data_IF_137021677104
#
_entry.id   IF_137021677104
#
_cell.length_a   1.000
_cell.length_b   1.000
_cell.length_c   1.000
_cell.angle_alpha   90.00
_cell.angle_beta   90.00
_cell.angle_gamma   90.00
#
_symmetry.space_group_name_H-M   'P 1'
#
loop_
_entity.id
_entity.type
_entity.pdbx_description
1 polymer ?
#
# COMPACT_ATOMS: atom_id res chain seq x y z
N UNK A 1 -12.73 -8.68 15.78
CA UNK A 1 -13.49 -8.37 14.30
C UNK A 1 -14.55 -9.73 13.65
N UNK A 2 -14.10 -10.79 14.08
CA UNK A 2 -14.94 -12.06 13.46
C UNK A 2 -16.35 -11.67 14.70
N UNK A 3 -16.60 -11.79 15.95
CA UNK A 3 -18.02 -11.52 16.61
C UNK A 3 -18.53 -10.50 16.07
N UNK A 4 -18.47 -9.61 15.43
CA UNK A 4 -18.85 -8.37 14.91
C UNK A 4 -19.82 -8.27 13.55
N UNK A 5 -19.38 -9.81 13.00
CA UNK A 5 -20.33 -10.11 11.90
C UNK A 5 -19.96 -9.19 10.75
N UNK A 6 -18.52 -8.33 10.75
CA UNK A 6 -18.28 -7.79 10.05
C UNK A 6 -18.20 -8.43 8.63
N UNK A 7 -18.77 -7.99 7.02
CA UNK A 7 -18.61 -8.98 5.51
C UNK A 7 -18.54 -7.12 4.97
N UNK A 8 -17.27 -7.66 3.78
CA UNK A 8 -17.32 -6.39 3.29
C UNK A 8 -16.64 -7.44 1.81
N UNK A 9 -16.66 -7.48 0.64
CA UNK A 9 -16.46 -7.86 -0.54
C UNK A 9 -14.77 -7.19 -1.14
N UNK A 10 -14.42 -8.70 -0.98
CA UNK A 10 -12.77 -7.83 -1.11
C UNK A 10 -11.88 -8.21 0.50
N UNK A 11 -12.73 -8.12 1.33
CA UNK A 11 -11.10 -8.74 2.72
C UNK A 11 -11.96 -10.00 2.67
N UNK A 12 -10.74 -10.38 3.35
CA UNK A 12 -11.00 -12.00 3.77
C UNK A 12 -10.90 -12.18 5.15
N UNK A 13 -12.33 -11.47 5.67
CA UNK A 13 -12.07 -11.39 7.35
C UNK A 13 -12.32 -13.13 8.09
N UNK A 14 -12.00 -12.94 9.01
CA UNK A 14 -12.31 -14.33 9.82
C UNK A 14 -13.65 -14.54 10.17
N UNK A 15 -13.68 -15.75 9.51
CA UNK A 15 -15.59 -16.47 9.92
C UNK A 15 -15.32 -16.99 11.02
N UNK A 16 -14.47 -18.03 11.61
CA UNK A 16 -14.72 -18.87 12.37
C UNK A 16 -13.22 -19.06 12.83
N UNK A 17 -13.36 -19.96 14.12
CA UNK A 17 -12.08 -20.33 14.96
C UNK A 17 -12.37 -21.73 14.87
N UNK A 18 -11.14 -22.27 14.38
CA UNK A 18 -10.22 -24.03 14.48
C UNK A 18 -9.59 -23.86 15.76
N UNK A 19 -9.83 -24.74 16.32
CA UNK A 19 -9.44 -25.80 17.81
C UNK A 19 -9.25 -27.26 17.61
N UNK A 20 -7.73 -27.01 18.55
CA UNK A 20 -7.98 -28.71 18.71
C UNK A 20 -8.38 -29.61 19.49
N UNK A 21 -8.33 -30.92 19.80
CA UNK A 21 -8.97 -31.47 20.57
C UNK A 21 -9.06 -31.32 21.79
N UNK A 22 -8.27 -30.30 22.12
CA UNK A 22 -7.65 -29.47 23.85
C UNK A 22 -8.61 -28.37 23.71
N UNK A 23 -9.28 -28.25 23.11
CA UNK A 23 -9.67 -26.29 22.75
C UNK A 23 -8.88 -25.48 22.98
N UNK A 24 -7.63 -25.59 22.62
CA UNK A 24 -6.38 -24.61 21.94
C UNK A 24 -6.71 -24.25 20.54
N UNK A 25 -6.61 -22.94 20.73
CA UNK A 25 -6.46 -22.18 19.29
C UNK A 25 -5.76 -22.37 18.35
N UNK A 26 -5.79 -23.39 17.60
CA UNK A 26 -5.13 -23.41 15.96
C UNK A 26 -4.91 -22.78 14.63
N UNK A 27 -6.17 -21.94 14.77
CA UNK A 27 -6.68 -21.02 13.43
C UNK A 27 -7.76 -20.62 13.09
N UNK A 28 -7.71 -19.82 12.08
CA UNK A 28 -8.95 -19.70 11.51
C UNK A 28 -9.59 -19.82 10.44
N UNK A 29 -10.22 -19.77 9.87
CA UNK A 29 -11.15 -20.30 8.91
C UNK A 29 -11.30 -18.36 8.32
N UNK A 30 -11.45 -18.60 6.75
CA UNK A 30 -11.40 -17.18 6.01
C UNK A 30 -11.81 -17.69 4.86
N UNK A 31 -12.66 -16.50 3.67
CA UNK A 31 -13.01 -16.81 2.45
C UNK A 31 -11.60 -17.01 1.64
N UNK A 32 -11.43 -17.67 0.45
CA UNK A 32 -10.00 -17.84 -0.12
C UNK A 32 -10.42 -16.66 -0.94
N UNK A 33 -8.86 -16.23 -1.38
CA UNK A 33 -9.22 -15.07 -2.37
C UNK A 33 -8.78 -15.69 -3.84
N UNK A 34 -9.18 -15.28 -4.80
CA UNK A 34 -8.48 -15.77 -5.93
C UNK A 34 -8.63 -14.74 -7.03
N UNK A 35 -6.81 -14.81 -7.58
CA UNK A 35 -6.68 -13.99 -8.54
C UNK A 35 -4.85 -14.01 -8.57
N UNK A 36 -3.88 -13.02 -8.81
CA UNK A 36 -2.55 -12.79 -8.39
C UNK A 36 -2.69 -11.55 -7.57
N UNK A 37 -1.04 -11.93 -6.68
CA UNK A 37 -0.21 -10.83 -5.44
C UNK A 37 -0.06 -9.41 -6.81
N UNK A 38 -0.34 -8.73 -5.67
CA UNK A 38 0.07 -7.41 -6.83
C UNK A 38 1.27 -6.97 -7.18
N UNK A 39 2.37 -8.10 -6.88
CA UNK A 39 3.62 -7.98 -7.14
C UNK A 39 3.75 -8.48 -8.60
N UNK A 40 2.52 -8.81 -9.24
CA UNK A 40 2.20 -9.57 -10.79
C UNK A 40 2.44 -8.24 -11.44
N UNK A 41 0.91 -7.69 -11.10
CA UNK A 41 0.89 -6.29 -11.76
C UNK A 41 1.84 -5.00 -11.77
N UNK A 42 3.08 -5.03 -10.69
CA UNK A 42 4.26 -4.21 -10.59
C UNK A 42 5.53 -4.61 -11.46
N UNK A 43 5.40 -5.94 -11.88
CA UNK A 43 6.49 -6.38 -13.22
C UNK A 43 5.57 -6.50 -14.67
N UNK A 44 5.94 -5.84 -15.18
CA UNK A 44 6.06 -5.27 -16.38
C UNK A 44 5.57 -6.45 -17.23
N UNK A 45 6.73 -7.63 -17.42
CA UNK A 45 6.76 -8.61 -18.19
C UNK A 45 5.38 -9.77 -17.76
N UNK A 46 5.26 -10.09 -15.81
CA UNK A 46 4.13 -10.63 -15.77
C UNK A 46 3.10 -10.14 -15.55
N UNK A 47 2.37 -8.37 -15.75
CA UNK A 47 1.82 -7.77 -15.98
C UNK A 47 0.98 -8.55 -17.62
N UNK A 48 2.13 -8.03 -18.19
CA UNK A 48 1.39 -8.42 -19.39
C UNK A 48 1.57 -10.00 -19.98
N UNK A 49 1.65 -11.25 -19.12
CA UNK A 49 1.66 -12.22 -18.85
C UNK A 49 0.06 -12.52 -18.34
N UNK A 50 -0.06 -12.30 -17.26
CA UNK A 50 -0.97 -12.67 -16.31
C UNK A 50 -2.27 -11.72 -16.84
N UNK A 51 -2.65 -10.78 -17.48
CA UNK A 51 -3.83 -9.17 -17.64
C UNK A 51 -3.59 -9.08 -19.31
N UNK A 52 -3.41 -9.69 -19.93
CA UNK A 52 -3.41 -9.35 -22.06
C UNK A 52 -4.32 -9.01 -21.97
N UNK A 53 -4.24 -7.05 -22.60
CA UNK A 53 -4.85 -6.70 -23.10
C UNK A 53 -5.66 -5.43 -22.09
N UNK A 54 -5.04 -5.35 -20.68
CA UNK A 54 -5.51 -4.64 -19.60
C UNK A 54 -4.36 -2.88 -20.13
N UNK A 55 -4.98 -2.29 -19.27
CA UNK A 55 -4.46 -1.18 -19.98
C UNK A 55 -3.88 0.14 -18.50
N UNK A 56 -3.58 1.10 -18.16
CA UNK A 56 -3.67 2.17 -17.18
C UNK A 56 -4.73 2.16 -16.74
N UNK A 57 -5.91 2.48 -17.00
CA UNK A 57 -7.04 2.30 -16.89
C UNK A 57 -7.78 1.41 -15.67
N UNK A 58 -6.93 0.01 -16.34
CA UNK A 58 -7.46 -0.93 -15.53
C UNK A 58 -6.77 -1.04 -14.36
N UNK A 59 -5.18 -0.88 -13.88
CA UNK A 59 -4.56 0.09 -12.49
C UNK A 59 -5.12 1.02 -11.87
N UNK A 60 -5.77 2.05 -13.08
CA UNK A 60 -6.23 3.28 -11.64
C UNK A 60 -7.89 2.27 -10.83
N UNK A 61 -8.69 0.95 -12.15
CA UNK A 61 -9.83 0.59 -11.32
C UNK A 61 -9.20 -0.12 -10.06
N UNK A 62 -7.90 -0.83 -10.06
CA UNK A 62 -7.34 -1.98 -9.28
C UNK A 62 -7.20 -0.77 -7.96
N UNK A 63 -6.44 0.46 -8.20
CA UNK A 63 -6.30 1.30 -7.37
C UNK A 63 -7.55 1.97 -6.42
N UNK A 64 -8.41 2.43 -7.36
CA UNK A 64 -9.35 2.52 -6.58
C UNK A 64 -10.78 1.82 -6.07
N UNK A 65 -10.21 -0.07 -6.29
CA UNK A 65 -10.74 -0.76 -5.99
C UNK A 65 -10.02 -1.44 -4.04
N UNK A 66 -9.07 -0.93 -4.43
CA UNK A 66 -8.15 -1.31 -3.12
C UNK A 66 -8.47 0.13 -2.33
N UNK A 67 -8.41 1.21 -2.51
CA UNK A 67 -8.51 2.40 -1.92
C UNK A 67 -10.03 2.41 -1.27
N UNK A 68 -11.28 1.90 -1.87
CA UNK A 68 -12.35 1.77 -0.77
C UNK A 68 -12.56 0.71 0.15
N UNK A 69 -12.20 -0.56 -0.06
CA UNK A 69 -11.68 -0.91 1.25
C UNK A 69 -10.73 -0.24 1.90
N UNK A 70 -9.50 0.73 2.09
CA UNK A 70 -9.12 1.24 2.78
C UNK A 70 -9.86 2.11 3.50
N UNK A 71 -10.63 3.02 2.95
CA UNK A 71 -11.96 3.42 2.99
C UNK A 71 -12.54 3.25 4.59
N UNK A 72 -12.99 1.91 4.30
CA UNK A 72 -14.03 0.92 5.09
C UNK A 72 -13.17 0.64 6.03
N UNK A 73 -11.83 0.01 5.91
CA UNK A 73 -11.16 -0.39 7.39
C UNK A 73 -11.07 0.59 8.15
N UNK A 74 -10.53 1.97 7.31
CA UNK A 74 -10.38 3.31 8.54
C UNK A 74 -11.82 3.73 9.28
N UNK A 75 -12.54 3.65 8.33
CA UNK A 75 -13.75 3.70 9.05
C UNK A 75 -14.03 3.07 10.37
N UNK A 76 -13.84 1.84 10.47
CA UNK A 76 -13.46 0.79 11.77
C UNK A 76 -12.97 0.51 12.42
N UNK A 77 -11.97 1.85 12.46
CA UNK A 77 -10.57 2.12 13.18
C UNK A 77 -9.33 0.95 13.43
N UNK A 78 -9.50 0.50 11.93
CA UNK A 78 -8.91 -1.09 11.61
C UNK A 78 -7.40 -0.06 11.07
N UNK A 79 -6.64 -0.55 10.97
CA UNK A 79 -5.12 -0.47 10.79
C UNK A 79 -4.84 -1.58 9.67
N UNK A 80 -4.31 -1.84 8.63
CA UNK A 80 -3.76 -3.15 7.99
C UNK A 80 -2.63 -3.53 8.31
N UNK A 81 -1.58 -2.32 9.10
CA UNK A 81 -0.04 -2.45 9.15
C UNK A 81 0.90 -3.04 8.22
N UNK A 82 0.66 -4.12 8.01
CA UNK A 82 1.59 -4.42 6.94
C UNK A 82 0.48 -4.66 5.53
N UNK A 83 0.75 -3.49 5.14
CA UNK A 83 0.49 -3.18 3.35
C UNK A 83 1.72 -3.09 2.20
N UNK A 84 1.85 -4.91 2.08
CA UNK A 84 2.77 -4.93 0.83
C UNK A 84 1.86 -5.68 -0.19
N UNK A 85 2.56 -5.60 -1.34
CA UNK A 85 2.41 -6.50 -2.83
C UNK A 85 1.85 -7.98 -2.47
N UNK A 86 2.01 -8.89 -1.73
CA UNK A 86 1.99 -10.29 -1.35
C UNK A 86 0.72 -11.01 -0.61
N UNK A 87 -0.69 -9.17 0.10
CA UNK A 87 -1.47 -9.33 0.83
C UNK A 87 -2.25 -8.75 0.06
N UNK A 88 -2.11 -8.39 -1.08
CA UNK A 88 -3.25 -7.81 -2.06
C UNK A 88 -3.48 -8.54 -2.97
N UNK A 89 -4.28 -9.50 -3.41
CA UNK A 89 -4.84 -10.14 -4.78
C UNK A 89 -5.59 -9.53 -5.40
N UNK A 90 -5.58 -9.28 -6.99
CA UNK A 90 -6.44 -8.86 -7.69
C UNK A 90 -7.04 -9.92 -8.75
N UNK A 91 -8.17 -10.10 -8.95
CA UNK A 91 -8.84 -11.02 -9.87
C UNK A 91 -8.86 -10.22 -11.34
N UNK A 92 -9.10 -11.49 -12.53
CA UNK A 92 -9.35 -10.78 -13.54
C UNK A 92 -10.49 -9.37 -14.06
N UNK A 93 -11.48 -9.36 -12.55
CA UNK A 93 -12.61 -7.99 -12.61
C UNK A 93 -11.81 -6.69 -12.03
N UNK A 94 -10.80 -6.70 -11.73
CA UNK A 94 -9.98 -5.71 -11.14
C UNK A 94 -10.17 -5.38 -9.79
N UNK A 95 -11.18 -6.24 -9.20
CA UNK A 95 -11.54 -6.01 -7.45
C UNK A 95 -10.33 -6.64 -7.27
N UNK A 96 -9.80 -6.30 -5.89
CA UNK A 96 -9.23 -6.22 -4.66
C UNK A 96 -9.28 -6.83 -3.55
N UNK A 97 -8.49 -8.17 -3.66
CA UNK A 97 -8.92 -9.20 -2.22
C UNK A 97 -7.53 -8.53 -0.86
N UNK A 98 -8.35 -8.05 -0.07
CA UNK A 98 -6.94 -8.19 1.30
C UNK A 98 -7.13 -9.33 2.56
N UNK A 99 -6.11 -9.85 2.02
CA UNK A 99 -5.66 -11.00 2.88
C UNK A 99 -4.52 -10.54 4.42
N UNK A 100 -4.57 -11.87 4.83
CA UNK A 100 -3.67 -11.74 6.06
C UNK A 100 -4.05 -10.66 6.91
N UNK A 101 -5.15 -10.59 7.63
CA UNK A 101 -5.61 -10.18 8.72
C UNK A 101 -5.46 -10.25 9.89
N UNK A 102 -4.65 -11.23 10.60
CA UNK A 102 -3.95 -11.49 11.67
C UNK A 102 -2.83 -10.49 11.99
N UNK A 103 -2.31 -9.59 10.69
CA UNK A 103 -0.82 -8.54 11.12
C UNK A 103 -1.76 -7.63 11.45
N UNK A 104 -3.54 -7.37 11.57
CA UNK A 104 -3.96 -5.75 11.76
C UNK A 104 -3.81 -5.17 13.03
N UNK A 105 -3.80 -3.83 13.07
CA UNK A 105 -4.40 -3.23 14.22
C UNK A 105 -5.38 -3.34 14.41
N UNK A 106 -6.25 -3.37 15.78
CA UNK A 106 -7.38 -3.63 16.13
C UNK A 106 -7.67 -3.10 17.54
N UNK A 107 -8.30 -1.87 17.80
CA UNK A 107 -8.88 -1.95 19.18
C UNK A 107 -7.62 -1.96 20.23
N UNK A 108 -6.95 -1.11 20.10
CA UNK A 108 -5.85 -0.75 20.89
C UNK A 108 -4.37 -2.22 21.24
N UNK A 109 -4.69 -3.55 20.03
CA UNK A 109 -3.78 -4.41 20.28
C UNK A 109 -2.78 -3.79 18.94
N UNK A 110 -1.45 -3.51 18.79
CA UNK A 110 -0.82 -3.37 17.59
C UNK A 110 -0.48 -3.97 16.47
N UNK A 111 -0.21 -4.12 15.35
CA UNK A 111 0.83 -4.51 14.01
C UNK A 111 1.47 -5.52 14.91
N UNK A 112 2.05 -6.64 15.01
CA UNK A 112 3.07 -6.73 15.08
C UNK A 112 4.33 -6.89 14.16
N UNK A 113 3.68 -6.53 12.77
CA UNK A 113 4.72 -6.53 11.84
C UNK A 113 5.04 -5.28 10.51
N UNK A 114 5.33 -5.50 9.69
CA UNK A 114 5.41 -3.84 8.57
C UNK A 114 7.06 -4.67 8.05
N UNK A 115 6.66 -4.23 6.79
CA UNK A 115 7.86 -4.08 5.90
C UNK A 115 8.24 -2.83 5.28
N UNK A 116 9.80 -2.88 5.63
CA UNK A 116 10.32 -1.50 5.84
C UNK A 116 9.79 -0.55 3.90
N UNK A 117 9.91 -1.46 3.33
CA UNK A 117 9.47 -0.17 2.08
C UNK A 117 8.19 0.52 1.86
N UNK A 118 7.19 0.29 2.90
CA UNK A 118 5.65 0.48 3.17
C UNK A 118 5.55 0.93 4.70
N UNK A 119 6.97 1.50 5.48
CA UNK A 119 6.66 2.11 6.93
C UNK A 119 7.04 3.20 6.97
N UNK A 120 6.16 4.45 7.54
CA UNK A 120 6.43 5.63 7.13
C UNK A 120 7.53 6.18 8.09
N UNK A 121 8.28 7.46 8.27
CA UNK A 121 9.72 7.72 8.18
C UNK A 121 9.69 7.50 9.92
N UNK A 122 8.43 8.08 10.36
CA UNK A 122 8.40 8.35 11.48
C UNK A 122 8.03 7.08 12.67
N UNK A 123 7.60 5.59 11.73
CA UNK A 123 7.63 4.10 12.80
C UNK A 123 8.66 3.50 12.13
N UNK A 124 9.66 4.17 11.03
CA UNK A 124 10.69 2.86 10.55
C UNK A 124 11.78 2.33 11.88
N UNK A 125 12.27 1.64 11.86
CA UNK A 125 13.10 1.14 13.16
C UNK A 125 12.88 0.77 14.94
N UNK A 126 11.10 1.25 14.57
CA UNK A 126 10.12 1.18 16.02
C UNK A 126 10.13 -0.21 16.27
N UNK A 127 10.36 -1.23 17.34
CA UNK A 127 9.19 -2.56 17.62
C UNK A 127 7.71 -2.19 17.30
N UNK A 128 7.49 -2.97 16.27
CA UNK A 128 6.07 -2.64 15.66
C UNK A 128 4.93 -2.97 16.91
N UNK A 129 5.42 -4.27 17.69
CA UNK A 129 4.68 -4.75 18.57
C UNK A 129 4.32 -3.61 19.99
N UNK A 130 5.09 -2.73 19.94
CA UNK A 130 5.00 -2.11 21.06
C UNK A 130 4.32 -0.91 21.22
N UNK A 131 4.17 -0.11 19.77
CA UNK A 131 3.35 1.29 19.85
C UNK A 131 2.14 0.77 19.08
N UNK A 132 1.06 1.67 18.94
CA UNK A 132 0.35 1.76 18.20
C UNK A 132 0.09 3.09 16.86
N UNK A 133 0.22 2.48 15.69
CA UNK A 133 0.16 3.20 14.00
C UNK A 133 -1.07 4.15 13.98
N UNK A 134 -0.46 5.34 13.27
CA UNK A 134 -1.82 6.12 13.08
C UNK A 134 -2.25 5.94 11.96
N UNK A 135 -3.06 6.35 11.52
CA UNK A 135 -3.61 5.93 10.32
C UNK A 135 -2.97 7.16 9.06
N UNK A 136 -2.08 8.18 9.49
CA UNK A 136 -1.46 8.72 8.57
C UNK A 136 -0.26 8.34 8.76
N UNK A 137 0.44 7.44 9.34
CA UNK A 137 1.28 6.30 8.99
C UNK A 137 0.67 5.14 8.15
N UNK A 138 0.41 4.56 8.09
CA UNK A 138 -0.41 4.22 7.14
C UNK A 138 -0.91 4.01 5.71
N UNK A 139 -1.18 5.96 5.94
CA UNK A 139 -1.22 7.00 4.39
C UNK A 139 -0.38 6.71 3.44
N UNK A 140 1.10 6.39 4.40
CA UNK A 140 2.55 6.34 3.70
C UNK A 140 2.02 5.17 3.19
N UNK A 141 2.00 4.19 3.28
CA UNK A 141 1.73 2.49 3.14
C UNK A 141 1.13 2.52 1.43
N UNK A 142 -0.08 3.20 1.73
CA UNK A 142 -1.16 3.10 0.89
C UNK A 142 -0.63 4.05 -0.66
N UNK A 143 -0.09 5.50 0.14
CA UNK A 143 -0.06 5.97 -1.07
C UNK A 143 1.85 5.40 -1.55
N UNK A 144 2.60 4.76 -0.72
CA UNK A 144 3.37 3.78 -1.70
C UNK A 144 2.82 2.80 -2.51
N UNK A 145 2.25 1.52 -2.46
CA UNK A 145 1.43 0.44 -2.99
C UNK A 145 0.83 1.18 -4.38
N UNK A 146 -0.17 2.42 -3.98
CA UNK A 146 -0.57 3.60 -5.48
C UNK A 146 0.73 3.50 -6.21
N UNK A 147 1.61 4.17 -5.79
CA UNK A 147 2.56 4.75 -6.72
C UNK A 147 3.41 3.55 -7.55
N UNK A 148 3.56 2.52 -6.52
CA UNK A 148 4.32 1.25 -6.85
C UNK A 148 3.06 0.56 -8.29
N UNK A 149 1.91 0.66 -8.30
CA UNK A 149 0.91 0.47 -9.21
C UNK A 149 1.03 0.93 -10.39
N UNK A 150 0.86 1.97 -10.00
CA UNK A 150 0.87 3.65 -11.41
C UNK A 150 2.45 3.44 -11.83
N UNK A 151 3.22 3.16 -11.30
CA UNK A 151 4.68 3.34 -11.95
C UNK A 151 5.12 2.21 -12.27
N UNK A 152 4.76 1.11 -12.16
CA UNK A 152 4.90 -0.26 -12.67
C UNK A 152 5.94 -0.75 -11.56
N UNK A 153 5.91 -0.70 -10.18
CA UNK A 153 6.74 -1.51 -9.49
C UNK A 153 7.85 -0.12 -8.95
N UNK A 154 8.22 0.73 -9.87
CA UNK A 154 9.39 1.66 -9.32
C UNK A 154 8.50 1.98 -7.88
N UNK A 155 10.12 2.15 -6.71
CA UNK A 155 9.67 2.48 -5.82
C UNK A 155 9.86 4.31 -5.70
N UNK A 156 9.00 4.61 -4.77
CA UNK A 156 9.05 6.23 -4.64
C UNK A 156 10.21 7.36 -4.37
N UNK A 157 10.56 6.57 -3.53
CA UNK A 157 12.27 7.28 -3.32
C UNK A 157 13.50 6.78 -3.56
N UNK A 158 13.51 5.96 -4.84
CA UNK A 158 14.45 5.77 -6.34
C UNK A 158 14.96 6.70 -7.10
N UNK A 159 15.91 6.53 -6.62
CA UNK A 159 16.85 7.81 -7.35
C UNK A 159 18.03 7.74 -8.43
N UNK A 160 18.26 8.58 -9.34
CA UNK A 160 20.07 8.24 -10.42
C UNK A 160 20.53 8.40 -9.06
N UNK A 161 21.43 7.34 -9.15
CA UNK A 161 22.71 6.98 -8.17
C UNK A 161 23.07 6.82 -7.39
N UNK A 162 21.90 6.02 -6.51
CA UNK A 162 21.26 5.86 -5.33
C UNK A 162 22.18 4.43 -5.00
N UNK A 163 22.54 4.33 -3.84
CA UNK A 163 22.89 2.69 -3.45
C UNK A 163 21.60 1.43 -3.08
N UNK A 164 20.41 2.09 -3.37
CA UNK A 164 19.08 1.68 -2.80
C UNK A 164 19.29 1.26 -1.38
N UNK A 165 19.55 1.82 -0.57
CA UNK A 165 18.89 1.99 0.89
C UNK A 165 17.85 2.34 1.13
N UNK A 166 16.74 1.27 1.65
CA UNK A 166 15.57 1.99 0.82
C UNK A 166 15.31 2.68 2.58
N UNK A 167 16.07 2.20 3.96
CA UNK A 167 15.77 2.94 4.67
C UNK A 167 16.18 4.41 4.97
N UNK A 168 17.14 4.62 4.40
CA UNK A 168 17.68 5.52 4.40
C UNK A 168 17.03 6.70 3.38
N UNK A 169 16.85 6.17 2.30
CA UNK A 169 16.06 7.47 1.21
C UNK A 169 15.06 7.35 2.15
N UNK A 170 13.85 6.43 2.41
CA UNK A 170 12.69 7.07 2.91
C UNK A 170 13.17 8.15 4.28
N UNK A 171 14.29 7.80 4.86
CA UNK A 171 14.49 9.03 6.04
C UNK A 171 14.62 10.26 5.64
N UNK A 172 15.54 10.13 4.48
CA UNK A 172 15.70 11.49 3.58
C UNK A 172 15.07 11.79 3.08
N UNK A 173 13.89 11.36 3.37
CA UNK A 173 12.71 12.14 2.12
C UNK A 173 12.68 12.98 0.68
N UNK A 174 13.36 12.10 0.62
CA UNK A 174 14.04 13.13 -1.01
C UNK A 174 13.30 12.42 -1.62
N UNK A 175 11.95 12.64 -2.02
CA UNK A 175 11.40 12.20 -3.10
C UNK A 175 11.78 12.39 -4.30
N UNK A 176 12.17 12.11 -6.04
CA UNK A 176 12.89 12.26 -7.14
C UNK A 176 11.54 12.73 -8.04
N UNK A 177 9.90 12.49 -7.84
CA UNK A 177 9.27 12.98 -8.71
C UNK A 177 8.27 14.57 -8.55
N UNK A 178 9.23 15.27 -8.39
CA UNK A 178 8.82 16.85 -8.78
C UNK A 178 7.64 17.21 -9.50
N UNK A 179 6.94 17.90 -8.85
CA UNK A 179 5.52 18.70 -9.60
C UNK A 179 6.14 20.09 -10.14
N UNK A 180 6.23 19.78 -11.45
CA UNK A 180 6.66 21.13 -12.57
C UNK A 180 8.18 20.40 -12.61
N UNK A 181 8.80 19.93 -12.13
CA UNK A 181 9.97 20.10 -12.35
C UNK A 181 10.49 19.24 -13.42
N UNK A 182 10.89 20.00 -14.55
CA UNK A 182 11.03 19.15 -16.45
C UNK A 182 12.54 18.89 -16.51
N UNK A 183 13.29 18.49 -15.44
CA UNK A 183 15.02 18.43 -15.22
C UNK A 183 14.87 16.68 -15.04
N UNK A 184 13.82 15.94 -14.55
CA UNK A 184 14.35 14.79 -14.56
C UNK A 184 15.54 14.11 -13.72
N UNK A 185 16.54 15.10 -13.54
CA UNK A 185 17.60 14.86 -13.21
C UNK A 185 17.77 13.26 -12.39
N UNK A 186 17.01 13.67 -10.95
CA UNK A 186 17.02 12.98 -9.68
C UNK A 186 16.08 11.99 -9.77
N UNK A 187 15.49 11.41 -11.11
CA UNK A 187 14.83 10.24 -11.14
C UNK A 187 15.37 8.97 -11.67
N UNK A 188 14.95 7.63 -11.55
CA UNK A 188 15.86 7.06 -11.74
C UNK A 188 15.79 6.45 -13.13
N UNK A 189 16.83 5.81 -13.88
CA UNK A 189 16.86 5.67 -15.37
C UNK A 189 15.48 4.74 -15.63
N UNK A 190 15.06 5.05 -16.56
CA UNK A 190 14.29 4.32 -17.22
C UNK A 190 12.53 5.26 -17.80
N UNK A 191 11.92 4.47 -18.02
CA UNK A 191 10.56 4.98 -18.79
C UNK A 191 9.66 5.40 -17.42
N UNK A 192 10.22 5.92 -16.61
CA UNK A 192 9.40 6.03 -14.77
C UNK A 192 9.24 7.16 -15.19
N UNK A 193 10.03 8.23 -15.90
CA UNK A 193 10.25 9.91 -15.93
C UNK A 193 8.86 10.35 -17.31
N UNK A 194 8.73 9.00 -18.00
CA UNK A 194 7.35 9.46 -18.82
C UNK A 194 6.12 8.94 -18.36
N UNK A 195 6.08 8.21 -17.55
CA UNK A 195 5.01 7.52 -16.65
C UNK A 195 4.60 8.93 -15.67
N UNK A 196 5.28 9.06 -15.12
CA UNK A 196 5.45 10.61 -13.86
C UNK A 196 4.73 11.82 -14.79
N UNK A 197 5.56 11.89 -16.55
CA UNK A 197 5.10 13.16 -17.40
C UNK A 197 3.81 13.19 -17.53
N UNK A 198 2.71 12.22 -17.84
CA UNK A 198 1.85 11.43 -18.31
C UNK A 198 0.83 11.90 -17.28
N UNK A 199 1.23 11.99 -15.99
CA UNK A 199 0.17 11.55 -14.62
C UNK A 199 -0.47 13.23 -14.31
N UNK A 200 -1.73 12.79 -14.20
CA UNK A 200 -2.80 14.25 -14.16
C UNK A 200 -2.07 15.07 -12.83
N UNK A 201 -1.87 16.59 -13.14
CA UNK A 201 -1.28 17.12 -11.85
C UNK A 201 -1.79 16.93 -10.40
N UNK A 202 -3.16 16.89 -9.77
CA UNK A 202 -3.88 16.98 -8.64
C UNK A 202 -3.14 15.33 -8.26
N UNK A 203 -3.04 14.13 -8.87
CA UNK A 203 -2.51 13.14 -8.36
C UNK A 203 -0.68 12.95 -8.38
N UNK A 204 -0.21 14.00 -9.06
CA UNK A 204 1.25 14.14 -8.41
C UNK A 204 1.29 14.81 -7.64
N UNK A 205 0.41 16.17 -6.96
CA UNK A 205 0.47 16.84 -5.75
C UNK A 205 0.28 15.68 -4.30
N UNK A 206 -0.76 14.82 -4.80
CA UNK A 206 -1.14 13.68 -3.86
C UNK A 206 0.11 13.12 -3.64
N UNK A 207 0.54 12.38 -4.63
CA UNK A 207 2.00 12.00 -4.18
C UNK A 207 2.90 12.82 -3.67
N UNK A 208 3.43 14.01 -4.06
CA UNK A 208 4.13 14.71 -3.45
C UNK A 208 3.99 14.82 -1.92
N UNK A 209 3.27 15.52 -1.92
CA UNK A 209 2.27 15.67 -0.31
C UNK A 209 2.28 14.92 0.68
N UNK A 210 2.14 13.94 0.26
CA UNK A 210 2.92 12.19 0.86
C UNK A 210 4.67 11.76 1.27
N UNK A 211 5.25 12.09 0.06
CA UNK A 211 6.49 11.33 0.09
C UNK A 211 7.85 12.63 -0.10
N UNK A 212 7.26 13.84 -0.12
CA UNK A 212 8.08 15.28 0.13
C UNK A 212 8.01 15.48 1.50
N UNK A 213 8.86 15.74 2.22
CA UNK A 213 9.17 16.28 3.71
C UNK A 213 10.43 17.28 3.61
N UNK A 214 10.09 18.61 3.71
CA UNK A 214 11.17 19.33 4.53
C UNK A 214 11.63 19.59 6.38
N UNK A 215 12.46 19.25 6.76
CA UNK A 215 12.45 19.26 7.89
C UNK A 215 11.48 18.54 8.78
N UNK A 216 11.31 19.37 9.89
CA UNK A 216 10.50 18.48 11.31
C UNK A 216 9.06 19.08 10.76
N UNK A 217 8.33 19.58 9.73
CA UNK A 217 6.82 20.19 9.56
C UNK A 217 6.27 18.35 8.78
N UNK A 218 5.26 17.63 10.22
CA UNK A 218 4.52 17.05 9.99
C UNK A 218 3.88 17.54 8.82
N UNK A 219 3.69 17.06 7.87
CA UNK A 219 2.50 17.18 6.54
C UNK A 219 1.65 16.54 6.68
N UNK A 220 0.40 16.68 7.04
CA UNK A 220 -0.77 15.76 7.06
C UNK A 220 -0.97 14.88 5.48
N UNK A 221 -0.82 13.43 5.76
CA UNK A 221 -0.75 12.89 4.10
C UNK A 221 -2.49 13.01 3.75
N UNK A 222 -2.73 12.83 2.84
CA UNK A 222 -3.80 12.78 1.93
C UNK A 222 -5.05 11.40 2.77
N UNK A 223 -6.03 11.65 3.11
CA UNK A 223 -6.80 10.65 3.11
C UNK A 223 -6.93 9.39 2.31
N UNK A 224 -7.38 8.30 2.32
CA UNK A 224 -7.53 7.26 1.59
C UNK A 224 -9.13 7.86 0.68
N UNK A 225 -9.65 8.88 1.54
CA UNK A 225 -10.95 9.39 0.49
C UNK A 225 -10.53 10.48 -0.22
N UNK A 226 -9.70 10.92 0.01
CA UNK A 226 -9.03 12.10 -0.93
C UNK A 226 -8.32 11.29 -2.18
N UNK A 227 -7.51 10.83 -2.01
CA UNK A 227 -7.02 9.76 -3.36
C UNK A 227 -8.55 9.34 -4.17
N UNK A 228 -9.65 8.70 -3.74
CA UNK A 228 -10.66 8.64 -4.60
C UNK A 228 -11.38 9.51 -4.85
N UNK A 229 -11.40 10.84 -5.19
CA UNK A 229 -11.60 12.04 -5.61
C UNK A 229 -10.65 12.29 -6.75
#
# INVERSE_FOLDING_TARGET
>A
LAARGLHEQGICFPEGIVTNARGEFVGYIMPRARGNEFRVIMNPRRFLKSFPGWTKEDLVDVCISFLEKVVFLHSLNVILGDINPKNLIVDANKNVWIIDVDSWQVEGYPSPVGTPMFTAPSALGKPYAEFLRTVDEELFAVATMLFMVLITGQFPYARAGSDGDIVRLIKDGNFAFQVGDRSNRDQPEGNWKYMWSHMPRDLKELFWNTFHWEGSRFIQRPTAGEWLR
#
